data_IF_402797860222
#
_entry.id   IF_402797860222
#
_cell.length_a   1.000
_cell.length_b   1.000
_cell.length_c   1.000
_cell.angle_alpha   90.00
_cell.angle_beta   90.00
_cell.angle_gamma   90.00
#
_symmetry.space_group_name_H-M   'P 1'
#
loop_
_entity.id
_entity.type
_entity.pdbx_description
1 polymer ?
#
# COMPACT_ATOMS: atom_id res chain seq x y z
N UNK A 1 5.41 -41.92 65.08
CA UNK A 1 4.66 -43.56 64.14
C UNK A 1 3.84 -43.84 64.50
N UNK A 2 2.33 -43.21 63.55
CA UNK A 2 1.22 -44.02 64.23
C UNK A 2 0.30 -42.78 63.95
N UNK A 3 -0.38 -43.24 62.39
CA UNK A 3 -1.58 -43.01 61.68
C UNK A 3 -2.38 -42.10 62.06
N UNK A 4 -2.88 -40.97 61.33
CA UNK A 4 -3.69 -40.43 61.49
C UNK A 4 -5.11 -40.67 60.21
N UNK A 5 -5.78 -41.11 60.13
CA UNK A 5 -6.99 -41.64 59.54
C UNK A 5 -7.32 -40.22 59.08
N UNK A 6 -7.12 -40.17 57.54
CA UNK A 6 -8.24 -39.07 56.85
C UNK A 6 -9.93 -39.39 56.37
N UNK A 7 -10.98 -38.64 57.25
CA UNK A 7 -12.38 -39.57 56.69
C UNK A 7 -12.47 -38.44 55.52
N UNK A 8 -13.00 -39.38 54.51
CA UNK A 8 -13.63 -39.06 53.33
C UNK A 8 -15.17 -38.50 53.82
N UNK A 9 -15.36 -37.76 53.55
CA UNK A 9 -17.25 -37.04 53.14
C UNK A 9 -17.64 -36.66 51.98
N UNK A 10 -18.65 -37.67 51.56
CA UNK A 10 -19.32 -37.66 49.98
C UNK A 10 -20.33 -36.48 50.50
N UNK A 11 -20.52 -35.94 48.99
CA UNK A 11 -21.73 -35.14 48.79
C UNK A 11 -21.85 -34.23 47.75
N UNK A 12 -22.59 -34.60 46.13
CA UNK A 12 -23.61 -34.52 45.60
C UNK A 12 -23.24 -33.17 44.82
N UNK A 13 -23.55 -33.18 43.27
CA UNK A 13 -23.40 -32.92 42.18
C UNK A 13 -24.72 -31.86 42.32
N UNK A 14 -24.26 -30.50 41.64
CA UNK A 14 -25.19 -29.63 40.90
C UNK A 14 -24.99 -29.77 39.58
N UNK A 15 -26.03 -30.52 38.91
CA UNK A 15 -26.09 -30.13 37.40
C UNK A 15 -26.89 -28.97 36.93
N UNK A 16 -26.55 -28.21 36.28
CA UNK A 16 -27.16 -26.96 35.66
C UNK A 16 -27.19 -27.00 34.26
N UNK A 17 -28.40 -27.40 33.79
CA UNK A 17 -28.63 -27.52 32.64
C UNK A 17 -30.27 -26.74 31.67
N UNK A 18 -29.60 -26.31 30.41
CA UNK A 18 -30.64 -25.36 30.24
C UNK A 18 -30.02 -23.66 29.83
N UNK A 19 -30.09 -22.74 29.29
CA UNK A 19 -31.23 -22.53 27.79
C UNK A 19 -30.17 -21.90 26.76
N UNK A 20 -30.08 -22.57 25.54
CA UNK A 20 -29.52 -21.60 24.43
C UNK A 20 -30.67 -21.18 23.50
N UNK A 21 -30.61 -20.10 23.39
CA UNK A 21 -31.87 -19.39 22.73
C UNK A 21 -31.69 -20.15 20.87
N UNK A 22 -32.31 -20.33 20.30
CA UNK A 22 -31.90 -20.67 18.94
C UNK A 22 -33.39 -19.76 18.36
N UNK A 23 -32.98 -18.97 17.27
CA UNK A 23 -34.07 -18.03 16.33
C UNK A 23 -34.07 -18.32 15.19
N UNK A 24 -34.58 -19.37 14.57
CA UNK A 24 -34.48 -19.29 13.02
C UNK A 24 -36.09 -18.39 12.79
N UNK A 25 -36.13 -17.58 12.08
CA UNK A 25 -37.15 -17.25 10.85
C UNK A 25 -36.97 -16.63 9.87
N UNK A 26 -36.83 -16.74 8.66
CA UNK A 26 -37.58 -15.16 8.20
C UNK A 26 -38.56 -14.72 7.93
N UNK A 27 -38.22 -13.41 8.04
CA UNK A 27 -39.39 -12.34 7.31
C UNK A 27 -39.13 -11.71 6.55
N UNK A 28 -39.41 -11.41 5.01
CA UNK A 28 -39.28 -10.61 4.32
C UNK A 28 -39.32 -9.22 4.57
N UNK A 29 -38.11 -8.31 4.27
CA UNK A 29 -39.01 -6.88 4.37
C UNK A 29 -39.21 -6.65 2.92
N UNK A 30 -40.74 -5.60 3.03
CA UNK A 30 -40.86 -5.20 1.79
C UNK A 30 -40.90 -3.96 1.79
N UNK A 31 -39.90 -3.29 0.39
CA UNK A 31 -39.96 -1.68 0.19
C UNK A 31 -41.44 -1.55 0.08
N UNK A 32 -41.53 -0.60 0.58
CA UNK A 32 -42.87 0.08 0.74
C UNK A 32 -42.28 2.20 0.97
N UNK A 33 -42.10 2.87 -0.21
CA UNK A 33 -42.20 4.17 -0.52
C UNK A 33 -42.88 4.92 0.43
N UNK A 34 -42.24 6.15 1.53
CA UNK A 34 -42.86 7.11 1.33
C UNK A 34 -41.70 7.91 1.28
N UNK A 35 -42.64 9.02 0.26
CA UNK A 35 -41.91 10.14 0.08
C UNK A 35 -42.31 11.40 0.90
N UNK A 36 -41.30 12.53 1.21
CA UNK A 36 -41.23 13.59 2.03
C UNK A 36 -40.14 14.28 1.37
N UNK A 37 -41.02 15.23 0.33
CA UNK A 37 -39.94 16.57 -0.06
C UNK A 37 -39.39 17.11 1.55
N UNK A 38 -37.89 17.49 0.62
CA UNK A 38 -37.25 19.00 1.30
C UNK A 38 -36.83 19.54 0.03
N UNK A 39 -37.01 20.67 -0.36
CA UNK A 39 -36.45 20.99 -2.15
C UNK A 39 -34.99 22.02 -1.14
N UNK A 40 -33.69 21.50 -1.89
CA UNK A 40 -32.84 22.46 -1.83
C UNK A 40 -32.53 23.17 -3.29
N UNK A 41 -31.68 24.06 -3.36
CA UNK A 41 -31.96 25.20 -4.32
C UNK A 41 -31.01 24.39 -5.65
N UNK A 42 -30.81 24.65 -6.88
CA UNK A 42 -30.09 24.54 -7.74
C UNK A 42 -29.10 25.39 -7.79
N UNK A 43 -27.78 25.17 -7.36
CA UNK A 43 -26.34 25.85 -7.98
C UNK A 43 -26.06 25.73 -8.90
N UNK A 44 -26.18 26.61 -10.22
CA UNK A 44 -26.13 26.57 -11.50
C UNK A 44 -24.65 26.83 -11.54
N UNK A 45 -23.76 25.43 -11.96
CA UNK A 45 -22.87 25.41 -12.65
C UNK A 45 -22.93 25.44 -14.09
N UNK A 46 -22.87 26.52 -14.73
CA UNK A 46 -22.87 27.26 -15.84
C UNK A 46 -21.39 27.17 -16.72
N UNK A 47 -22.18 25.54 -17.66
CA UNK A 47 -20.82 25.58 -18.51
C UNK A 47 -21.27 26.59 -19.70
N UNK A 48 -20.52 27.43 -19.35
CA UNK A 48 -20.26 28.26 -20.82
C UNK A 48 -19.55 27.64 -22.11
N UNK A 49 -20.38 27.16 -23.08
CA UNK A 49 -20.00 26.90 -24.15
C UNK A 49 -20.32 28.13 -24.77
N UNK A 50 -18.73 28.72 -25.23
CA UNK A 50 -18.41 30.05 -26.26
C UNK A 50 -17.93 29.34 -27.68
N UNK A 51 -19.12 29.51 -28.41
CA UNK A 51 -18.82 29.60 -29.92
C UNK A 51 -18.84 30.54 -30.75
N UNK A 52 -17.97 30.39 -31.91
CA UNK A 52 -17.77 31.66 -32.68
C UNK A 52 -17.57 32.79 -32.57
N UNK A 53 -16.67 33.76 -33.12
CA UNK A 53 -17.21 34.57 -34.00
C UNK A 53 -15.44 34.42 -34.75
N UNK A 54 -15.74 34.80 -36.33
CA UNK A 54 -14.48 34.96 -37.01
C UNK A 54 -14.18 36.14 -37.27
N UNK A 55 -13.21 36.95 -37.41
CA UNK A 55 -12.61 37.68 -38.20
C UNK A 55 -11.27 37.91 -38.44
N UNK A 56 -10.91 37.83 -39.97
CA UNK A 56 -9.93 38.38 -40.32
C UNK A 56 -9.10 39.57 -40.41
N UNK A 57 -7.52 39.27 -40.20
CA UNK A 57 -6.92 40.06 -40.77
C UNK A 57 -5.24 39.82 -40.63
N UNK A 58 -5.28 39.33 -42.01
CA UNK A 58 -3.65 39.48 -42.54
C UNK A 58 -2.88 40.47 -42.16
N UNK A 59 -1.81 39.82 -41.51
CA UNK A 59 -0.61 40.89 -41.75
C UNK A 59 0.96 39.63 -41.34
N UNK A 60 1.64 39.82 -43.24
CA UNK A 60 2.57 39.06 -43.39
C UNK A 60 3.54 39.22 -42.11
N UNK A 61 4.44 38.19 -41.61
CA UNK A 61 5.50 38.88 -40.75
C UNK A 61 6.21 37.09 -40.00
N UNK A 62 7.26 37.16 -41.23
CA UNK A 62 8.31 35.63 -40.36
C UNK A 62 8.84 36.58 -39.42
N UNK A 63 8.60 35.72 -38.28
CA UNK A 63 8.87 34.81 -36.74
C UNK A 63 9.20 33.96 -36.50
N UNK A 64 10.32 33.11 -37.09
CA UNK A 64 10.52 31.70 -36.41
C UNK A 64 10.71 31.64 -34.73
N UNK A 65 10.12 32.10 -33.86
CA UNK A 65 10.31 31.35 -32.57
C UNK A 65 9.74 30.17 -32.15
N UNK A 66 11.45 29.18 -31.74
CA UNK A 66 10.70 28.57 -31.07
C UNK A 66 10.85 27.80 -29.96
N UNK A 67 9.06 28.67 -29.78
CA UNK A 67 8.09 28.08 -28.35
C UNK A 67 8.51 26.67 -28.27
N UNK A 68 9.48 26.32 -27.26
CA UNK A 68 9.36 25.51 -26.23
C UNK A 68 8.24 25.13 -25.75
N UNK A 69 6.84 24.99 -26.71
CA UNK A 69 5.54 24.93 -25.82
C UNK A 69 6.43 23.04 -25.60
N UNK A 70 6.40 23.05 -24.05
CA UNK A 70 7.28 21.97 -23.50
C UNK A 70 5.25 21.12 -23.21
N UNK A 71 4.80 20.61 -24.06
CA UNK A 71 3.51 19.39 -24.48
C UNK A 71 3.15 19.05 -23.05
N UNK A 72 1.98 18.95 -22.91
CA UNK A 72 1.31 18.54 -21.50
C UNK A 72 1.25 17.05 -21.65
N UNK A 73 1.60 16.53 -20.53
CA UNK A 73 1.81 15.29 -20.41
C UNK A 73 1.07 14.28 -21.29
N UNK A 74 0.87 14.06 -22.50
CA UNK A 74 0.04 13.14 -22.70
C UNK A 74 -0.51 11.72 -22.13
N UNK A 75 -1.86 11.62 -21.85
CA UNK A 75 -1.64 10.31 -20.87
C UNK A 75 -1.20 9.20 -21.97
N UNK A 76 -1.53 7.93 -20.97
CA UNK A 76 -1.13 6.96 -22.09
C UNK A 76 -2.62 6.28 -22.98
N UNK A 77 -2.10 5.88 -24.07
CA UNK A 77 -3.29 4.94 -25.01
C UNK A 77 -4.21 4.25 -24.30
N UNK A 78 -5.53 4.16 -23.96
CA UNK A 78 -6.57 3.27 -23.07
C UNK A 78 -6.15 1.65 -23.51
N UNK A 79 -5.76 1.21 -24.28
CA UNK A 79 -5.25 0.14 -24.38
C UNK A 79 -4.05 -0.03 -23.70
N UNK A 80 -3.05 0.78 -23.48
CA UNK A 80 -1.36 0.31 -22.92
C UNK A 80 -1.91 1.11 -21.40
N UNK A 81 -2.83 1.43 -21.03
CA UNK A 81 -3.37 1.71 -19.84
C UNK A 81 -3.51 0.53 -19.25
N UNK A 82 -4.70 -0.39 -19.44
CA UNK A 82 -5.22 -1.47 -19.42
C UNK A 82 -4.43 -2.92 -19.51
N UNK A 83 -3.58 -2.68 -20.37
CA UNK A 83 -1.62 -3.69 -20.87
C UNK A 83 -1.44 -3.13 -19.34
N UNK A 84 -0.95 -2.62 -19.24
CA UNK A 84 -0.41 -2.09 -18.12
C UNK A 84 -0.75 -2.87 -16.56
N UNK A 85 -1.93 -2.30 -16.44
CA UNK A 85 -2.96 -2.73 -15.26
C UNK A 85 -3.00 -4.23 -15.00
N UNK A 86 -3.60 -4.53 -16.28
CA UNK A 86 -3.52 -6.42 -16.42
C UNK A 86 -2.19 -6.67 -15.66
N UNK A 87 -0.98 -6.44 -16.53
CA UNK A 87 0.21 -6.90 -15.65
C UNK A 87 0.17 -6.73 -14.41
N UNK A 88 0.09 -5.17 -13.67
CA UNK A 88 -0.23 -5.10 -12.32
C UNK A 88 -0.90 -5.59 -11.49
N UNK A 89 -1.82 -6.59 -11.85
CA UNK A 89 -2.76 -7.77 -11.40
C UNK A 89 -1.93 -8.57 -10.73
N UNK A 90 -0.79 -9.18 -11.26
CA UNK A 90 0.39 -9.96 -10.05
C UNK A 90 0.74 -9.52 -9.19
N UNK A 91 0.77 -8.15 -8.81
CA UNK A 91 0.77 -7.96 -7.58
C UNK A 91 0.35 -8.14 -6.14
N UNK A 92 -1.50 -8.45 -6.74
CA UNK A 92 -2.11 -9.00 -6.11
C UNK A 92 -2.36 -10.27 -5.45
N UNK A 93 -1.49 -10.96 -6.56
CA UNK A 93 -1.81 -12.54 -6.45
C UNK A 93 -0.14 -12.73 -5.90
N UNK A 94 0.67 -12.23 -5.81
CA UNK A 94 2.14 -12.75 -5.31
C UNK A 94 2.24 -12.29 -3.89
N UNK A 95 2.18 -12.92 -2.99
CA UNK A 95 2.61 -13.30 -1.72
C UNK A 95 4.16 -12.71 -1.54
N UNK A 96 3.93 -12.05 -0.10
CA UNK A 96 5.23 -11.42 0.44
C UNK A 96 5.92 -12.84 0.67
N UNK A 97 7.50 -13.05 -0.19
CA UNK A 97 7.98 -14.29 0.17
C UNK A 97 8.81 -14.16 1.30
N UNK A 98 8.98 -13.05 2.46
CA UNK A 98 9.46 -13.46 3.60
C UNK A 98 7.85 -14.01 4.33
N UNK A 99 6.88 -13.87 4.34
CA UNK A 99 5.75 -14.63 5.38
C UNK A 99 5.73 -15.72 4.69
N UNK A 100 6.02 -16.44 3.58
CA UNK A 100 5.83 -17.58 3.07
C UNK A 100 6.34 -18.46 3.06
N UNK A 101 7.60 -18.04 3.74
CA UNK A 101 8.86 -18.60 3.89
C UNK A 101 8.83 -19.47 5.55
N UNK A 102 8.20 -18.12 5.92
CA UNK A 102 7.84 -18.68 7.72
C UNK A 102 6.41 -19.61 8.25
N UNK A 103 5.97 -20.13 6.83
CA UNK A 103 4.84 -20.56 7.29
C UNK A 103 3.68 -19.57 7.68
N UNK A 104 3.39 -18.22 7.22
CA UNK A 104 2.74 -17.60 7.86
C UNK A 104 1.55 -17.75 7.03
N UNK A 105 0.20 -18.12 7.38
CA UNK A 105 -1.40 -18.61 7.37
C UNK A 105 -2.05 -17.84 6.43
N UNK A 106 -2.30 -17.25 4.91
CA UNK A 106 -2.56 -16.61 4.34
C UNK A 106 -1.75 -15.26 4.09
N UNK A 107 -0.79 -15.15 3.68
CA UNK A 107 -0.05 -13.81 3.98
C UNK A 107 -0.49 -13.14 3.11
N UNK A 108 -0.06 -11.64 3.25
CA UNK A 108 0.33 -10.51 2.34
C UNK A 108 0.04 -10.28 1.25
N UNK A 109 -0.43 -9.65 0.17
CA UNK A 109 0.29 -10.00 -1.06
C UNK A 109 1.25 -8.54 -1.39
N UNK A 110 2.43 -7.94 -2.36
CA UNK A 110 2.81 -6.89 -2.47
C UNK A 110 1.69 -6.05 -2.62
N UNK A 111 0.53 -6.26 -3.31
CA UNK A 111 0.14 -4.88 -3.44
C UNK A 111 -0.73 -4.43 -1.91
N UNK A 112 -1.33 -5.39 -0.90
CA UNK A 112 -1.33 -4.98 0.52
C UNK A 112 -0.27 -4.36 1.45
N UNK A 113 0.79 -4.67 1.05
CA UNK A 113 2.04 -4.14 1.71
C UNK A 113 2.06 -2.48 1.18
N UNK A 114 2.08 -2.36 -0.17
CA UNK A 114 2.35 -1.15 -0.74
C UNK A 114 1.25 0.27 -0.79
N UNK A 115 -0.09 -0.58 -0.26
CA UNK A 115 -0.84 -0.21 -0.32
C UNK A 115 -1.22 0.69 1.48
N UNK A 116 -0.58 -0.12 2.14
CA UNK A 116 -0.47 -0.02 3.88
C UNK A 116 0.45 1.33 3.88
N UNK A 117 1.77 0.86 2.99
CA UNK A 117 2.92 2.28 3.10
C UNK A 117 2.10 3.33 2.45
N UNK A 118 1.44 3.70 1.38
CA UNK A 118 0.77 4.48 0.61
C UNK A 118 -0.08 5.30 1.80
N UNK A 119 -1.00 4.70 2.48
CA UNK A 119 -1.78 5.46 3.97
C UNK A 119 -0.46 5.75 4.37
N UNK A 120 0.57 5.16 4.97
CA UNK A 120 1.35 5.71 5.90
C UNK A 120 1.99 7.12 5.54
N UNK A 121 2.90 7.18 4.06
CA UNK A 121 3.01 8.34 3.82
C UNK A 121 1.41 9.41 3.55
N UNK A 122 0.58 9.26 3.29
CA UNK A 122 -0.53 10.23 3.20
C UNK A 122 -1.00 10.33 4.96
N UNK A 123 -0.59 9.57 5.96
CA UNK A 123 -0.99 9.76 7.45
C UNK A 123 0.09 10.74 8.37
N UNK A 124 0.88 10.33 7.73
CA UNK A 124 2.55 11.39 8.40
C UNK A 124 2.41 12.46 8.09
N UNK A 125 2.70 13.22 9.25
CA UNK A 125 2.86 15.07 10.22
C UNK A 125 3.35 15.53 8.63
N UNK A 126 3.03 16.11 8.47
CA UNK A 126 3.71 17.56 7.34
C UNK A 126 5.34 17.64 8.09
N UNK A 127 6.07 17.36 7.36
CA UNK A 127 7.68 17.31 7.44
C UNK A 127 8.16 18.64 6.43
N UNK A 128 8.38 19.96 7.51
CA UNK A 128 9.12 21.03 6.23
C UNK A 128 9.97 20.64 5.69
N UNK A 129 9.66 20.81 3.91
CA UNK A 129 10.53 20.57 3.09
C UNK A 129 10.73 19.32 2.43
N UNK A 130 9.78 18.16 2.93
CA UNK A 130 9.01 16.89 1.99
C UNK A 130 7.77 16.95 1.37
N UNK A 131 7.65 16.44 -0.13
CA UNK A 131 7.24 16.81 -0.87
C UNK A 131 5.83 15.16 -0.45
N UNK A 132 4.92 15.50 0.08
CA UNK A 132 4.61 14.45 0.59
C UNK A 132 3.72 13.46 -0.18
N UNK A 133 2.93 13.97 -1.75
CA UNK A 133 2.30 13.67 -2.54
C UNK A 133 3.30 12.67 -3.31
N UNK A 134 4.53 13.32 -3.15
CA UNK A 134 6.05 12.33 -4.01
C UNK A 134 5.69 10.84 -3.11
N UNK A 135 5.96 11.47 -1.49
CA UNK A 135 6.16 9.92 -1.08
C UNK A 135 5.18 9.10 -1.19
N UNK A 136 3.81 9.25 -1.19
CA UNK A 136 2.87 8.66 -1.86
C UNK A 136 2.74 7.62 -3.00
N UNK A 137 3.29 8.70 -3.98
CA UNK A 137 3.68 8.09 -5.19
C UNK A 137 4.82 7.15 -5.32
N UNK A 138 5.68 7.36 -4.64
CA UNK A 138 6.60 6.50 -4.09
C UNK A 138 6.46 5.26 -3.91
N UNK A 139 5.50 5.02 -2.93
CA UNK A 139 5.38 3.88 -1.89
C UNK A 139 4.56 2.88 -2.54
N UNK A 140 3.65 3.84 -3.47
CA UNK A 140 2.81 3.00 -4.57
C UNK A 140 3.21 2.40 -5.63
N UNK A 141 4.61 2.70 -5.95
CA UNK A 141 5.73 2.43 -7.44
C UNK A 141 6.73 1.35 -7.23
N UNK A 142 7.38 1.84 -5.67
CA UNK A 142 8.70 1.07 -5.19
C UNK A 142 8.93 -0.33 -5.30
N UNK A 143 7.55 -1.04 -5.23
CA UNK A 143 7.95 -2.53 -5.71
C UNK A 143 7.12 -3.07 -6.83
N UNK A 144 6.83 -2.01 -8.15
CA UNK A 144 6.28 -2.23 -8.93
C UNK A 144 6.98 -3.33 -9.83
N UNK A 145 8.10 -3.30 -9.98
CA UNK A 145 8.84 -4.46 -10.69
C UNK A 145 8.53 -5.75 -10.26
N UNK A 146 8.17 -6.11 -8.99
CA UNK A 146 8.00 -7.54 -8.73
C UNK A 146 6.66 -7.92 -9.44
N UNK A 147 5.78 -7.21 -9.98
CA UNK A 147 4.98 -7.80 -10.85
C UNK A 147 5.56 -8.95 -12.01
N UNK A 148 6.99 -8.45 -12.10
CA UNK A 148 7.47 -9.44 -13.20
C UNK A 148 8.31 -10.28 -12.33
N UNK A 149 9.46 -9.78 -11.62
CA UNK A 149 10.50 -10.66 -11.13
C UNK A 149 10.12 -11.55 -9.68
N UNK A 150 8.79 -10.87 -9.12
CA UNK A 150 8.55 -11.42 -7.78
C UNK A 150 9.58 -11.08 -6.66
N UNK A 151 9.11 -11.22 -5.44
CA UNK A 151 9.23 -10.77 -3.80
C UNK A 151 10.77 -11.42 -3.74
N UNK A 152 11.74 -10.66 -4.61
CA UNK A 152 13.02 -11.60 -4.07
C UNK A 152 13.50 -11.14 -2.73
N UNK A 153 14.16 -12.10 -1.83
CA UNK A 153 14.77 -12.02 -0.73
C UNK A 153 15.93 -12.45 -0.45
N UNK A 154 16.67 -11.89 0.72
CA UNK A 154 17.46 -12.19 0.73
C UNK A 154 17.74 -13.50 0.96
N UNK A 155 17.04 -14.77 0.96
CA UNK A 155 17.38 -15.91 1.53
C UNK A 155 17.54 -16.41 -0.12
N UNK A 156 17.29 -15.80 -1.18
CA UNK A 156 17.21 -15.78 -2.93
C UNK A 156 18.73 -16.19 -3.14
N UNK A 157 19.71 -15.67 -2.63
CA UNK A 157 21.49 -15.94 -2.53
C UNK A 157 21.64 -14.61 -3.80
N UNK A 158 20.68 -14.13 -4.21
CA UNK A 158 20.89 -12.83 -5.90
C UNK A 158 21.16 -11.89 -4.79
N UNK A 159 22.45 -11.30 -5.63
CA UNK A 159 23.69 -10.22 -5.55
C UNK A 159 22.68 -8.94 -5.43
N UNK A 160 22.52 -7.75 -4.45
CA UNK A 160 22.01 -6.67 -4.74
C UNK A 160 21.85 -6.01 -6.32
N UNK A 161 22.73 -6.32 -6.93
CA UNK A 161 23.82 -5.70 -8.06
C UNK A 161 22.52 -6.51 -9.02
N UNK A 162 22.37 -8.22 -9.37
CA UNK A 162 21.68 -9.01 -9.97
C UNK A 162 20.13 -8.14 -9.70
N UNK A 163 19.78 -8.12 -8.59
CA UNK A 163 18.16 -7.88 -8.09
C UNK A 163 17.92 -6.40 -8.90
N UNK A 164 18.73 -5.07 -8.77
CA UNK A 164 18.72 -4.30 -9.13
C UNK A 164 18.57 -4.16 -10.94
N UNK A 165 19.08 -5.19 -11.85
CA UNK A 165 18.87 -5.58 -13.09
C UNK A 165 17.93 -5.78 -13.39
N UNK A 166 17.52 -6.77 -12.93
CA UNK A 166 16.09 -7.60 -12.94
C UNK A 166 14.74 -6.50 -12.51
N UNK A 167 14.65 -5.74 -11.38
CA UNK A 167 14.24 -4.65 -11.38
C UNK A 167 13.86 -4.00 -12.32
N UNK A 168 15.12 -3.51 -13.14
CA UNK A 168 15.12 -2.40 -13.68
C UNK A 168 14.77 -2.48 -15.20
N UNK A 169 15.27 -4.21 -15.63
CA UNK A 169 14.84 -4.44 -16.71
C UNK A 169 13.32 -4.80 -16.93
N UNK A 170 12.58 -4.92 -15.95
CA UNK A 170 11.05 -5.55 -15.94
C UNK A 170 10.43 -3.74 -16.01
N UNK A 171 11.19 -2.80 -14.59
CA UNK A 171 10.35 -1.66 -14.98
C UNK A 171 10.58 -0.93 -16.25
N UNK A 172 11.64 -1.28 -17.10
CA UNK A 172 11.54 -0.85 -18.62
C UNK A 172 10.32 -1.23 -19.18
N UNK A 173 10.56 -2.11 -19.17
CA UNK A 173 9.56 -3.36 -20.08
C UNK A 173 8.02 -2.84 -19.69
N UNK A 174 7.68 -2.75 -18.00
CA UNK A 174 6.32 -1.91 -17.94
C UNK A 174 6.35 -0.30 -18.40
N UNK A 175 7.15 0.41 -18.43
CA UNK A 175 7.14 1.61 -19.04
C UNK A 175 7.19 1.64 -20.53
N UNK A 176 7.54 0.48 -21.34
CA UNK A 176 6.98 0.25 -22.79
C UNK A 176 5.59 -0.02 -22.90
N UNK A 177 5.33 -0.88 -22.28
CA UNK A 177 3.71 -1.28 -22.19
C UNK A 177 3.03 -0.19 -21.91
N UNK A 178 3.34 0.29 -20.99
CA UNK A 178 2.58 1.84 -20.42
C UNK A 178 2.35 2.98 -21.70
N UNK A 179 3.11 2.83 -22.61
CA UNK A 179 3.43 3.54 -24.12
C UNK A 179 4.67 4.72 -23.58
N UNK A 180 5.21 4.89 -23.03
CA UNK A 180 6.76 5.62 -23.05
C UNK A 180 5.11 6.83 -22.40
N UNK A 181 6.36 7.71 -22.28
CA UNK A 181 6.21 9.25 -22.44
C UNK A 181 6.42 9.79 -20.98
N UNK A 182 5.36 11.14 -20.46
CA UNK A 182 5.59 11.23 -19.36
C UNK A 182 5.16 10.69 -18.19
N UNK A 183 4.46 9.56 -18.02
CA UNK A 183 3.79 9.15 -17.13
C UNK A 183 5.11 7.90 -16.80
N UNK A 184 5.00 6.79 -17.84
CA UNK A 184 6.24 5.94 -17.69
C UNK A 184 7.70 6.80 -16.83
N UNK A 185 8.03 7.79 -17.44
CA UNK A 185 9.23 8.56 -17.08
C UNK A 185 9.27 8.49 -15.19
N UNK A 186 7.45 9.42 -14.91
CA UNK A 186 7.55 9.87 -13.81
C UNK A 186 7.47 8.49 -12.62
N UNK A 187 6.83 7.39 -12.96
CA UNK A 187 6.88 5.85 -12.65
C UNK A 187 8.54 5.68 -12.63
N UNK A 188 9.77 6.02 -13.41
CA UNK A 188 10.81 5.06 -13.45
C UNK A 188 11.61 6.26 -12.89
N UNK A 189 11.56 7.57 -12.45
CA UNK A 189 12.23 8.55 -11.74
C UNK A 189 12.19 7.95 -10.23
N UNK A 190 10.41 7.81 -9.53
CA UNK A 190 10.30 7.32 -8.89
C UNK A 190 10.69 6.48 -7.81
N UNK A 191 11.26 5.27 -9.22
CA UNK A 191 11.85 4.11 -8.73
C UNK A 191 13.21 4.22 -7.94
N UNK A 192 13.48 4.72 -9.51
CA UNK A 192 15.11 5.20 -9.26
C UNK A 192 15.60 5.66 -8.12
N UNK A 193 14.52 6.91 -7.80
CA UNK A 193 15.29 7.78 -6.34
C UNK A 193 14.66 6.81 -5.20
N UNK A 194 14.11 5.89 -5.26
CA UNK A 194 13.27 5.25 -4.45
C UNK A 194 14.98 4.45 -3.77
N UNK A 195 15.46 3.41 -5.24
CA UNK A 195 16.66 2.54 -4.92
C UNK A 195 17.90 3.52 -4.48
N UNK A 196 17.73 4.08 -5.08
CA UNK A 196 19.56 5.20 -4.66
C UNK A 196 19.09 5.94 -2.96
N UNK A 197 17.86 5.87 -2.72
CA UNK A 197 18.06 5.94 -1.34
C UNK A 197 18.62 7.52 -0.84
N UNK A 198 18.51 8.87 -1.93
CA UNK A 198 19.43 9.82 -2.13
C UNK A 198 18.47 11.00 -1.00
N UNK A 199 17.33 11.01 -1.88
CA UNK A 199 16.27 12.33 -1.35
C UNK A 199 15.82 11.54 -0.13
N UNK A 200 15.34 12.56 0.56
CA UNK A 200 14.36 12.63 1.90
C UNK A 200 13.52 12.11 2.09
N UNK A 201 12.69 12.06 0.71
CA UNK A 201 11.52 11.53 0.15
C UNK A 201 12.05 9.58 0.18
N UNK A 202 12.49 9.32 -0.32
CA UNK A 202 13.40 7.85 -0.07
C UNK A 202 13.37 7.57 0.95
N UNK A 203 14.25 7.91 1.52
CA UNK A 203 14.76 7.98 3.32
C UNK A 203 13.32 7.45 3.70
N UNK A 204 12.65 8.81 4.00
CA UNK A 204 10.84 8.28 4.34
C UNK A 204 10.24 7.06 4.12
N UNK A 205 10.14 6.42 2.77
CA UNK A 205 9.31 5.98 2.14
C UNK A 205 10.45 4.32 2.52
N UNK A 206 11.84 4.66 2.71
CA UNK A 206 12.46 3.18 2.50
C UNK A 206 12.58 2.91 4.20
N UNK A 207 12.16 3.85 5.37
CA UNK A 207 11.55 3.87 6.64
C UNK A 207 10.52 2.97 6.75
N UNK A 208 9.63 3.32 6.02
CA UNK A 208 8.07 3.48 5.78
C UNK A 208 8.00 1.84 5.30
N UNK A 209 9.01 1.30 4.40
CA UNK A 209 8.52 -0.55 4.30
C UNK A 209 9.20 -0.87 5.00
N UNK A 210 10.21 -0.70 6.00
CA UNK A 210 10.75 -1.44 7.42
C UNK A 210 9.52 -1.39 8.33
N UNK A 211 8.74 -0.22 8.65
CA UNK A 211 7.99 0.07 9.65
C UNK A 211 6.55 -0.83 9.55
N UNK A 212 6.18 -0.90 8.23
CA UNK A 212 5.21 -1.61 7.45
C UNK A 212 5.31 -3.58 8.38
N UNK A 213 6.65 -3.62 7.49
CA UNK A 213 7.18 -4.83 7.72
C UNK A 213 7.00 -5.35 8.81
N UNK A 214 7.39 -4.30 9.79
CA UNK A 214 7.71 -4.85 11.07
C UNK A 214 6.24 -4.94 12.25
N UNK A 215 5.65 -3.98 11.46
CA UNK A 215 4.07 -3.61 12.48
C UNK A 215 3.13 -5.17 11.74
N UNK A 216 3.34 -5.45 10.51
CA UNK A 216 2.79 -6.77 10.01
C UNK A 216 3.21 -8.01 10.51
N UNK A 217 4.35 -8.17 10.85
CA UNK A 217 5.20 -9.26 12.08
C UNK A 217 4.47 -8.80 13.13
N UNK A 218 4.35 -8.11 13.61
CA UNK A 218 3.58 -8.16 15.37
C UNK A 218 2.25 -8.40 14.91
N UNK A 219 2.03 -7.95 13.72
CA UNK A 219 -0.06 -8.21 13.85
C UNK A 219 0.11 -9.75 13.18
N UNK A 220 0.51 -10.78 12.88
CA UNK A 220 0.88 -12.01 12.60
C UNK A 220 1.45 -12.42 13.83
N UNK A 221 2.37 -12.70 14.79
CA UNK A 221 2.65 -12.92 15.93
C UNK A 221 1.28 -12.93 16.83
N UNK A 222 0.66 -12.18 16.73
CA UNK A 222 -0.53 -11.72 17.26
C UNK A 222 -1.71 -12.55 17.57
N UNK A 223 -2.20 -12.88 15.79
CA UNK A 223 -2.84 -13.81 15.42
C UNK A 223 -2.72 -15.34 15.25
N UNK A 224 -1.21 -15.42 15.09
CA UNK A 224 -0.89 -16.78 14.65
C UNK A 224 -0.44 -17.29 15.55
N UNK A 225 0.09 -16.75 17.02
CA UNK A 225 1.21 -17.15 18.06
C UNK A 225 2.75 -17.94 17.08
N UNK A 226 3.18 -17.53 15.78
CA UNK A 226 4.25 -17.74 15.54
C UNK A 226 5.57 -16.37 15.70
N UNK A 227 6.78 -17.13 16.12
CA UNK A 227 7.85 -16.14 15.95
C UNK A 227 8.60 -15.53 14.98
N UNK A 228 8.49 -14.36 14.48
CA UNK A 228 8.86 -13.29 13.60
C UNK A 228 9.93 -12.61 14.00
N UNK A 229 10.70 -12.76 14.68
CA UNK A 229 11.85 -11.80 15.85
C UNK A 229 12.97 -11.42 14.89
N UNK A 230 13.21 -12.35 13.79
CA UNK A 230 14.10 -12.01 13.00
C UNK A 230 13.70 -10.66 11.81
N UNK A 231 12.80 -10.35 11.70
CA UNK A 231 12.11 -9.48 10.66
C UNK A 231 12.44 -7.41 11.98
N UNK A 232 12.00 -8.31 12.91
CA UNK A 232 12.73 -7.04 14.16
C UNK A 232 13.91 -6.80 14.19
N UNK A 233 15.17 -8.06 14.02
CA UNK A 233 16.54 -7.99 13.98
C UNK A 233 17.41 -7.42 13.16
N UNK A 234 16.39 -7.85 11.60
CA UNK A 234 16.69 -7.26 10.55
C UNK A 234 16.12 -5.96 10.36
N UNK A 235 15.63 -5.08 11.08
CA UNK A 235 15.39 -3.64 11.01
C UNK A 235 16.13 -2.69 11.99
N UNK A 236 16.71 -3.03 12.85
CA UNK A 236 17.27 -2.47 13.99
C UNK A 236 18.53 -1.90 13.74
N UNK A 237 18.36 -0.86 13.61
CA UNK A 237 19.26 0.64 13.65
C UNK A 237 19.41 0.72 11.99
N UNK A 238 18.48 0.32 11.24
CA UNK A 238 18.12 0.52 9.73
C UNK A 238 17.59 1.92 9.63
N UNK A 239 16.61 2.32 10.46
CA UNK A 239 15.74 3.72 10.31
C UNK A 239 16.71 4.86 10.09
N UNK A 240 16.16 5.58 9.25
CA UNK A 240 16.90 7.02 8.91
C UNK A 240 16.51 8.44 9.67
N UNK A 241 15.13 8.70 9.24
CA UNK A 241 14.50 9.15 10.21
C UNK A 241 13.70 9.15 10.96
N UNK A 242 13.84 10.80 11.68
CA UNK A 242 12.37 10.83 12.92
C UNK A 242 11.73 10.04 13.05
N UNK A 243 10.96 10.06 11.88
CA UNK A 243 9.58 9.96 12.18
C UNK A 243 9.53 8.14 11.96
N UNK A 244 10.06 7.58 11.15
CA UNK A 244 11.04 6.19 11.10
C UNK A 244 10.94 5.60 12.32
N UNK A 245 12.03 6.23 13.07
CA UNK A 245 12.62 5.95 14.28
C UNK A 245 11.67 6.00 15.01
N UNK A 246 10.45 6.79 15.31
CA UNK A 246 9.34 7.02 16.61
C UNK A 246 8.17 6.16 16.15
N UNK A 247 7.67 5.45 14.72
CA UNK A 247 6.86 4.47 14.45
C UNK A 247 7.43 3.11 14.95
N UNK A 248 8.95 2.55 14.63
CA UNK A 248 9.41 1.34 14.61
C UNK A 248 9.49 1.35 16.07
N UNK A 249 10.19 2.60 16.99
CA UNK A 249 9.82 2.35 18.45
C UNK A 249 8.59 2.07 19.04
N UNK A 250 7.46 2.82 18.46
CA UNK A 250 6.29 2.60 19.19
C UNK A 250 5.80 0.97 18.95
N UNK A 251 5.57 0.53 18.33
CA UNK A 251 5.40 -0.49 17.11
C UNK A 251 6.38 -1.65 18.46
N UNK A 252 7.52 -1.46 18.87
CA UNK A 252 8.83 -2.48 19.48
C UNK A 252 8.10 -2.28 21.04
N UNK A 253 7.81 -0.85 21.57
CA UNK A 253 6.78 -1.05 22.91
C UNK A 253 6.14 -1.84 22.68
N UNK A 254 4.92 -1.63 21.85
CA UNK A 254 3.46 -3.01 21.71
C UNK A 254 4.21 -4.27 21.83
N UNK A 255 5.08 -4.41 20.68
CA UNK A 255 5.73 -6.25 21.37
C UNK A 255 6.29 -6.68 22.33
N UNK A 256 6.69 -5.47 23.49
CA UNK A 256 7.23 -5.94 24.50
C UNK A 256 5.82 -6.50 25.34
N UNK A 257 4.61 -5.89 24.64
CA UNK A 257 3.54 -6.04 26.45
C UNK A 257 2.44 -6.82 25.94
N UNK A 258 2.81 -7.76 25.07
CA UNK A 258 1.98 -9.31 24.61
C UNK A 258 2.16 -9.90 25.53
#
# INVERSE_FOLDING_TARGET
MGSGSRIVFPCRAFSLAFLVPSFTSSTQLSLKSFLAHTSLPPTAFSFLRMASSSSSSLTNGNDINPSNDVAAPSPPSASSAIDFLTLCHRLKTTKRAGWVRRDVQNPESIADHMYRMGLMALIASDIPGIDQDKCVKMAIVHDIAEAIVGDITPSDGISKAEKSRREREALDHMCKLLGGGSRAKEIEELWMEYEENTSSEAKIVKDFDKVEMILQALEYENEQGVDLDEFFQSTAGKFQTEVGKAWASEIASRRKQR
#
